data_IF_177804249387
#
_entry.id   IF_177804249387
#
_cell.length_a   1.000
_cell.length_b   1.000
_cell.length_c   1.000
_cell.angle_alpha   90.00
_cell.angle_beta   90.00
_cell.angle_gamma   90.00
#
_symmetry.space_group_name_H-M   'P 1'
#
loop_
_entity.id
_entity.type
_entity.pdbx_description
1 polymer ?
#
# COMPACT_ATOMS: atom_id res chain seq x y z
N UNK A 1 11.70 0.30 8.16
CA UNK A 1 10.36 -0.81 8.97
C UNK A 1 9.65 -0.16 7.89
N UNK A 2 8.40 -1.60 7.58
CA UNK A 2 7.14 -1.59 6.59
C UNK A 2 6.12 -1.10 8.32
N UNK A 3 4.90 -0.24 7.76
CA UNK A 3 4.40 1.10 8.07
C UNK A 3 2.58 0.12 7.74
N UNK A 4 2.01 -0.86 7.68
CA UNK A 4 0.99 -1.44 6.53
C UNK A 4 -0.70 -0.62 7.32
N UNK A 5 -1.04 -0.17 6.08
CA UNK A 5 -2.55 0.40 6.78
C UNK A 5 -3.07 -0.45 5.67
N UNK A 6 -4.08 -0.97 6.21
CA UNK A 6 -5.63 -1.71 5.43
C UNK A 6 -6.86 -1.21 4.74
N UNK A 7 -7.73 -1.53 4.15
CA UNK A 7 -8.50 -1.12 3.82
C UNK A 7 -9.12 -2.21 3.83
N UNK A 8 -10.21 -2.92 4.21
CA UNK A 8 -10.70 -4.16 4.54
C UNK A 8 -12.14 -4.37 4.43
N UNK A 9 -12.49 -5.13 3.63
CA UNK A 9 -14.06 -5.62 3.76
C UNK A 9 -14.55 -6.12 4.84
N UNK A 10 -15.47 -6.18 5.52
CA UNK A 10 -15.94 -6.51 6.98
C UNK A 10 -17.55 -6.59 6.73
N UNK A 11 -18.22 -7.83 7.78
CA UNK A 11 -19.11 -7.84 8.04
C UNK A 11 -19.62 -7.57 9.77
N UNK A 12 -17.90 -6.87 10.11
CA UNK A 12 -18.33 -5.86 11.56
C UNK A 12 -18.63 -4.63 11.31
N UNK A 13 -19.11 -3.57 12.13
CA UNK A 13 -19.27 -2.28 11.68
C UNK A 13 -18.50 -1.69 13.27
N UNK A 14 -17.63 -2.56 13.41
CA UNK A 14 -16.46 -2.62 14.09
C UNK A 14 -15.01 -3.11 13.68
N UNK A 15 -13.88 -2.60 14.61
CA UNK A 15 -13.37 -3.31 14.80
C UNK A 15 -12.81 -4.76 15.42
N UNK A 16 -11.95 -6.06 14.97
CA UNK A 16 -12.33 -7.28 14.96
C UNK A 16 -11.61 -6.90 17.13
N UNK A 17 -12.52 -7.85 17.92
CA UNK A 17 -12.19 -8.06 19.42
C UNK A 17 -11.39 -9.17 19.63
N UNK A 18 -10.36 -9.07 20.11
CA UNK A 18 -9.48 -10.19 20.34
C UNK A 18 -9.32 -10.57 21.77
N UNK A 19 -10.43 -10.20 22.54
CA UNK A 19 -10.61 -10.78 23.35
C UNK A 19 -12.20 -11.64 23.42
N UNK A 20 -12.87 -11.43 22.53
CA UNK A 20 -14.07 -12.37 21.67
C UNK A 20 -13.50 -13.13 20.40
N UNK A 21 -11.83 -13.56 20.49
CA UNK A 21 -11.69 -14.19 19.51
C UNK A 21 -12.44 -14.12 18.34
N UNK A 22 -12.74 -13.25 17.53
CA UNK A 22 -12.97 -12.55 16.18
C UNK A 22 -12.39 -11.99 15.29
N UNK A 23 -10.69 -12.55 15.64
CA UNK A 23 -9.97 -12.31 14.32
C UNK A 23 -9.88 -13.07 13.41
N UNK A 24 -10.44 -14.90 13.82
CA UNK A 24 -10.62 -15.94 12.83
C UNK A 24 -11.72 -15.75 12.15
N UNK A 25 -12.64 -14.98 12.72
CA UNK A 25 -13.93 -15.32 11.74
C UNK A 25 -13.76 -13.82 11.17
N UNK A 26 -13.07 -12.97 11.39
CA UNK A 26 -13.09 -11.47 10.46
C UNK A 26 -12.36 -12.30 9.18
N UNK A 27 -10.94 -13.04 9.15
CA UNK A 27 -10.37 -13.21 8.21
C UNK A 27 -11.09 -14.25 7.39
N UNK A 28 -11.92 -14.78 7.53
CA UNK A 28 -12.54 -15.92 6.86
C UNK A 28 -13.55 -15.11 6.20
N UNK A 29 -14.33 -14.13 6.81
CA UNK A 29 -15.47 -13.09 6.53
C UNK A 29 -15.02 -12.75 5.40
N UNK A 30 -13.94 -11.54 5.54
CA UNK A 30 -13.33 -10.66 5.05
C UNK A 30 -13.10 -11.15 3.49
N UNK A 31 -13.97 -10.57 2.76
CA UNK A 31 -14.12 -11.12 0.83
C UNK A 31 -12.79 -10.31 0.03
N UNK A 32 -12.58 -9.22 0.49
CA UNK A 32 -11.24 -8.51 -0.30
C UNK A 32 -10.50 -7.36 0.81
N UNK A 33 -9.18 -7.33 0.81
CA UNK A 33 -8.23 -6.28 1.37
C UNK A 33 -7.20 -5.36 0.17
N UNK A 34 -7.53 -4.36 0.47
CA UNK A 34 -6.48 -2.86 0.17
C UNK A 34 -5.20 -2.65 1.27
N UNK A 35 -3.67 -2.59 0.65
CA UNK A 35 -2.92 -2.42 1.27
C UNK A 35 -2.08 -1.45 0.79
N UNK A 36 -2.07 -0.30 1.97
CA UNK A 36 -0.98 0.79 1.55
C UNK A 36 0.39 0.90 2.87
N UNK A 37 1.42 1.39 2.13
CA UNK A 37 2.73 1.41 3.97
C UNK A 37 2.96 3.04 3.77
N UNK A 38 3.22 3.20 5.26
CA UNK A 38 3.20 4.78 5.34
C UNK A 38 2.58 5.72 5.03
N UNK A 39 1.28 5.30 4.57
CA UNK A 39 0.81 6.37 4.15
C UNK A 39 -0.98 6.33 4.13
N UNK A 40 -1.99 6.75 4.31
CA UNK A 40 -3.22 6.61 3.83
C UNK A 40 -3.58 6.95 2.11
N UNK A 41 -4.21 6.33 1.35
CA UNK A 41 -4.36 6.50 0.06
C UNK A 41 -5.32 7.65 0.00
N UNK A 42 -5.66 8.65 -0.56
CA UNK A 42 -6.20 9.76 -0.66
C UNK A 42 -7.72 9.30 -0.81
N UNK A 43 -8.06 8.28 -1.90
CA UNK A 43 -9.66 7.73 -2.53
C UNK A 43 -10.04 7.10 -0.93
N UNK A 44 -8.88 6.53 -0.43
CA UNK A 44 -9.69 5.53 0.75
C UNK A 44 -9.99 7.17 2.03
N UNK A 45 -9.44 7.95 2.22
CA UNK A 45 -9.83 9.03 3.05
C UNK A 45 -11.36 9.60 2.43
N UNK A 46 -11.35 9.25 1.54
CA UNK A 46 -12.78 9.84 0.67
C UNK A 46 -14.06 9.40 0.90
N UNK A 47 -13.95 7.76 1.41
CA UNK A 47 -14.89 7.20 1.63
C UNK A 47 -15.40 7.56 3.00
N UNK A 48 -14.68 8.09 3.97
CA UNK A 48 -15.23 8.49 5.41
C UNK A 48 -15.45 9.90 5.80
N UNK A 49 -15.74 10.81 6.96
CA UNK A 49 -16.04 11.81 7.61
C UNK A 49 -15.28 11.48 8.87
N UNK A 50 -15.50 12.35 9.72
CA UNK A 50 -14.89 12.07 10.95
C UNK A 50 -15.93 11.71 11.79
N UNK A 51 -16.92 11.60 11.57
CA UNK A 51 -17.80 11.51 12.38
C UNK A 51 -17.54 9.57 12.39
N UNK A 52 -16.71 8.78 11.47
CA UNK A 52 -16.72 7.51 11.48
C UNK A 52 -15.28 7.07 12.10
N UNK A 53 -14.39 8.39 12.73
CA UNK A 53 -13.57 7.70 13.58
C UNK A 53 -14.45 7.12 14.86
N UNK A 54 -13.19 5.64 14.90
CA UNK A 54 -13.26 4.99 16.31
C UNK A 54 -12.71 4.40 17.16
N UNK A 55 -12.36 3.87 18.19
CA UNK A 55 -11.07 3.49 18.84
C UNK A 55 -11.05 2.25 19.28
N UNK A 56 -10.35 1.17 18.94
CA UNK A 56 -9.93 -0.40 19.53
C UNK A 56 -9.09 0.01 19.90
N UNK A 57 -8.85 -0.91 21.12
CA UNK A 57 -7.82 -1.56 22.13
C UNK A 57 -6.67 -2.32 21.67
N UNK A 58 -5.68 -1.89 21.95
CA UNK A 58 -4.23 -2.51 21.24
C UNK A 58 -3.94 -3.70 21.44
N UNK A 59 -5.02 -4.46 22.82
CA UNK A 59 -5.19 -5.46 23.39
C UNK A 59 -6.10 -6.24 22.41
N UNK A 60 -6.92 -5.41 22.11
CA UNK A 60 -7.72 -6.52 21.44
C UNK A 60 -7.45 -6.81 19.97
N UNK A 61 -5.93 -6.20 19.24
CA UNK A 61 -5.29 -6.89 18.11
C UNK A 61 -4.63 -8.21 17.98
N UNK A 62 -4.99 -9.29 19.12
CA UNK A 62 -4.86 -10.48 19.10
C UNK A 62 -6.05 -11.88 19.86
N UNK A 63 -6.15 -12.62 18.86
CA UNK A 63 -7.50 -13.62 19.66
C UNK A 63 -6.58 -14.23 21.16
N UNK A 64 -7.26 -14.47 22.68
CA UNK A 64 -6.54 -15.01 22.98
C UNK A 64 -6.58 -16.65 22.93
N UNK A 65 -6.98 -17.21 22.24
CA UNK A 65 -6.92 -18.71 21.96
C UNK A 65 -5.69 -18.74 21.29
N UNK A 66 -5.15 -18.06 20.83
CA UNK A 66 -3.65 -17.78 20.34
C UNK A 66 -2.60 -18.89 20.74
N UNK A 67 -1.83 -19.96 19.88
CA UNK A 67 -1.20 -20.79 20.45
C UNK A 67 0.86 -19.69 20.97
N UNK A 68 0.63 -18.03 20.48
CA UNK A 68 2.16 -17.55 20.38
C UNK A 68 1.32 -15.84 21.05
N UNK A 69 -0.18 -16.14 21.73
CA UNK A 69 -0.41 -14.55 22.25
C UNK A 69 0.21 -13.96 23.13
N UNK A 70 1.07 -14.84 24.68
CA UNK A 70 1.95 -14.64 25.34
C UNK A 70 2.97 -13.98 25.18
N UNK A 71 3.55 -14.20 23.93
CA UNK A 71 5.17 -13.83 23.53
C UNK A 71 4.64 -12.02 23.03
N UNK A 72 3.47 -12.01 22.25
CA UNK A 72 2.83 -11.20 21.19
C UNK A 72 2.49 -9.90 21.98
N UNK A 73 1.90 -10.43 23.19
CA UNK A 73 1.46 -9.52 24.63
C UNK A 73 2.35 -9.20 25.04
N UNK A 74 3.41 -9.59 25.52
CA UNK A 74 4.49 -9.50 26.50
C UNK A 74 5.15 -7.85 26.12
N UNK A 75 5.17 -7.57 24.86
CA UNK A 75 5.59 -6.26 24.12
C UNK A 75 5.00 -5.19 24.04
N UNK A 76 3.03 -5.81 24.17
CA UNK A 76 2.41 -4.76 24.28
C UNK A 76 1.73 -4.75 25.53
N UNK A 77 2.17 -5.24 26.47
CA UNK A 77 1.60 -4.98 28.35
C UNK A 77 3.09 -4.05 29.00
N UNK A 78 4.00 -3.37 28.76
CA UNK A 78 4.44 -2.61 28.77
C UNK A 78 4.09 -1.10 27.96
N UNK A 79 3.22 -1.15 27.50
CA UNK A 79 1.91 0.17 27.23
C UNK A 79 0.92 -0.08 27.97
N UNK A 80 -0.03 0.47 28.53
CA UNK A 80 -0.91 0.40 29.48
C UNK A 80 -1.98 -0.60 28.50
N UNK A 81 -2.64 -1.54 29.32
CA UNK A 81 -3.47 -2.40 28.96
C UNK A 81 -5.07 -1.51 28.51
N UNK A 82 -5.36 -0.26 28.45
CA UNK A 82 -6.20 0.59 28.21
C UNK A 82 -5.55 1.71 27.05
N UNK A 83 -4.90 1.50 26.03
CA UNK A 83 -4.34 2.12 25.37
C UNK A 83 -4.63 2.19 23.92
N UNK A 84 -5.19 2.75 23.52
CA UNK A 84 -6.02 3.09 21.98
C UNK A 84 -5.66 3.27 21.04
N UNK A 85 -6.02 2.88 19.70
CA UNK A 85 -5.22 3.43 18.36
C UNK A 85 -6.83 4.03 17.67
N UNK A 86 -6.62 5.23 17.07
CA UNK A 86 -7.71 5.29 16.49
C UNK A 86 -8.09 4.53 14.46
N UNK A 87 -9.50 4.15 14.53
CA UNK A 87 -9.84 3.51 13.25
C UNK A 87 -11.15 4.21 12.55
N UNK A 88 -10.63 3.73 11.04
CA UNK A 88 -12.59 4.23 10.66
C UNK A 88 -13.10 3.30 10.02
N UNK A 89 -14.65 3.20 10.42
CA UNK A 89 -15.51 1.76 9.69
C UNK A 89 -17.11 3.32 9.20
N UNK A 90 -17.21 2.32 7.78
CA UNK A 90 -18.39 2.83 7.48
C UNK A 90 -18.90 1.49 6.70
N UNK A 91 -20.19 2.19 6.45
CA UNK A 91 -21.44 1.19 5.26
C UNK A 91 -20.46 1.42 3.92
N UNK A 92 -20.91 0.38 3.59
CA UNK A 92 -20.35 0.50 1.99
C UNK A 92 -21.57 1.32 1.07
N UNK A 93 -22.99 1.62 1.53
CA UNK A 93 -24.02 2.46 1.21
C UNK A 93 -23.24 4.44 1.70
N UNK A 94 -23.35 4.46 2.92
CA UNK A 94 -22.87 5.71 3.16
C UNK A 94 -21.39 6.15 2.54
N UNK A 95 -20.67 4.79 2.38
CA UNK A 95 -19.18 5.26 1.37
C UNK A 95 -19.32 5.57 0.24
N UNK A 96 -20.01 4.97 -0.65
CA UNK A 96 -20.73 5.15 -2.25
C UNK A 96 -21.50 7.06 -2.30
N UNK A 97 -22.32 6.57 -1.31
CA UNK A 97 -22.62 8.13 -1.00
C UNK A 97 -21.32 9.49 -0.52
N UNK A 98 -20.50 9.61 -0.03
CA UNK A 98 -19.72 10.14 0.33
C UNK A 98 -18.46 10.29 -1.25
N UNK A 99 -18.41 9.21 -1.71
CA UNK A 99 -17.73 8.98 -2.96
C UNK A 99 -17.94 9.97 -4.38
N UNK A 100 -19.24 9.42 -4.13
CA UNK A 100 -20.65 10.46 -5.43
C UNK A 100 -20.40 12.00 -5.37
N UNK A 101 -20.43 12.49 -3.56
CA UNK A 101 -20.87 13.76 -3.41
C UNK A 101 -19.53 14.72 -3.58
N UNK A 102 -18.49 13.95 -3.65
CA UNK A 102 -17.09 14.74 -2.85
C UNK A 102 -16.27 14.80 -4.60
N UNK A 103 -16.90 13.90 -5.83
CA UNK A 103 -16.01 13.64 -6.73
C UNK A 103 -15.99 15.17 -7.48
N UNK A 104 -17.15 16.02 -7.97
CA UNK A 104 -17.03 17.02 -8.44
C UNK A 104 -15.81 17.64 -7.90
N UNK A 105 -16.20 18.22 -6.48
CA UNK A 105 -15.11 19.02 -5.92
C UNK A 105 -13.56 18.67 -5.98
N UNK A 106 -13.52 17.24 -6.06
CA UNK A 106 -12.23 16.74 -5.91
C UNK A 106 -12.01 16.44 -6.98
N UNK A 107 -12.32 16.32 -8.41
CA UNK A 107 -11.73 16.84 -9.74
C UNK A 107 -10.98 18.25 -10.14
N UNK A 108 -12.35 19.29 -9.73
CA UNK A 108 -11.90 20.41 -9.58
C UNK A 108 -10.46 20.82 -8.81
N UNK A 109 -10.41 20.37 -7.93
CA UNK A 109 -8.63 20.06 -7.55
C UNK A 109 -7.73 19.47 -7.83
N UNK A 110 -7.67 18.27 -7.67
CA UNK A 110 -7.03 17.30 -8.66
C UNK A 110 -6.87 17.45 -9.95
N UNK A 111 -7.51 17.73 -11.05
CA UNK A 111 -7.73 17.68 -12.37
C UNK A 111 -8.28 16.55 -12.79
N UNK A 112 -8.54 16.84 -13.95
CA UNK A 112 -9.73 15.97 -14.95
C UNK A 112 -9.06 14.37 -15.39
N UNK A 113 -7.68 14.72 -15.08
CA UNK A 113 -7.06 13.28 -15.45
C UNK A 113 -7.29 12.15 -14.51
N UNK A 114 -7.56 12.54 -13.35
CA UNK A 114 -7.58 11.35 -12.60
C UNK A 114 -9.72 10.84 -12.77
N UNK A 115 -10.14 11.21 -13.26
CA UNK A 115 -11.32 10.86 -13.34
C UNK A 115 -11.67 9.43 -13.39
N UNK A 116 -10.64 8.70 -14.34
CA UNK A 116 -10.80 7.33 -14.55
C UNK A 116 -10.74 6.68 -13.09
N UNK A 117 -9.98 7.20 -12.56
CA UNK A 117 -9.27 6.42 -11.50
C UNK A 117 -10.08 6.45 -9.93
N UNK A 118 -10.97 7.81 -10.49
CA UNK A 118 -12.06 7.72 -9.31
C UNK A 118 -13.29 6.71 -9.51
N UNK A 119 -13.57 6.85 -10.98
CA UNK A 119 -14.79 5.56 -11.64
C UNK A 119 -14.00 4.29 -11.26
N UNK A 120 -13.22 3.82 -11.11
CA UNK A 120 -12.80 2.41 -11.14
C UNK A 120 -12.17 2.09 -9.64
N UNK A 121 -12.00 3.22 -8.80
CA UNK A 121 -12.25 2.91 -7.47
C UNK A 121 -13.58 2.76 -6.70
N UNK A 122 -14.66 3.84 -6.72
CA UNK A 122 -15.81 3.59 -6.92
C UNK A 122 -16.31 2.27 -7.15
N UNK A 123 -15.96 1.60 -8.28
CA UNK A 123 -16.30 0.36 -8.95
C UNK A 123 -15.94 -0.86 -8.37
N UNK A 124 -14.82 -0.40 -7.48
CA UNK A 124 -13.90 -1.49 -6.74
C UNK A 124 -14.71 -1.40 -5.19
N UNK A 125 -15.09 -0.44 -5.02
CA UNK A 125 -15.44 -0.29 -3.67
C UNK A 125 -17.03 -1.03 -3.78
N UNK A 126 -18.01 -1.00 -4.96
CA UNK A 126 -19.19 -1.24 -4.65
C UNK A 126 -19.56 -2.77 -5.12
N UNK A 127 -17.83 -3.16 -5.65
CA UNK A 127 -18.32 -4.52 -6.25
C UNK A 127 -17.50 -5.94 -4.77
N UNK A 128 -16.52 -5.27 -4.66
CA UNK A 128 -15.51 -5.49 -3.22
C UNK A 128 -15.78 -5.47 -1.65
N UNK A 129 -16.35 -4.84 -1.47
CA UNK A 129 -16.81 -4.21 -0.09
C UNK A 129 -18.11 -4.13 0.43
N UNK A 130 -18.68 -5.41 0.12
CA UNK A 130 -20.05 -5.85 0.59
C UNK A 130 -20.29 -5.30 2.40
N UNK A 131 -21.17 -4.71 3.08
CA UNK A 131 -21.21 -4.79 4.36
C UNK A 131 -20.60 -3.22 4.52
N UNK A 132 -19.72 -3.45 5.40
CA UNK A 132 -19.11 -2.40 6.15
C UNK A 132 -17.81 -2.22 5.64
N UNK A 133 -16.87 -0.94 5.11
CA UNK A 133 -15.61 -0.80 5.22
C UNK A 133 -14.60 -0.56 6.15
N UNK A 134 -13.56 -0.84 6.35
CA UNK A 134 -12.33 -1.13 7.75
C UNK A 134 -11.46 -0.47 7.46
N UNK A 135 -10.77 0.74 7.78
CA UNK A 135 -9.58 1.05 7.89
C UNK A 135 -8.92 1.21 8.97
N UNK A 136 -7.61 0.21 8.73
CA UNK A 136 -7.06 -0.72 10.00
C UNK A 136 -5.37 0.02 10.20
N UNK A 137 -5.33 1.25 11.04
CA UNK A 137 -3.98 1.57 11.18
C UNK A 137 -3.25 1.30 12.08
N UNK A 138 -3.15 0.39 13.05
CA UNK A 138 -2.63 -0.09 13.95
C UNK A 138 -1.10 -0.38 13.20
N UNK A 139 -0.78 -0.77 12.29
CA UNK A 139 0.70 -0.68 11.36
C UNK A 139 1.36 0.39 11.06
N UNK A 140 0.81 1.71 11.73
CA UNK A 140 1.41 2.87 11.34
C UNK A 140 2.13 3.17 12.71
N UNK A 141 3.02 4.26 12.63
CA UNK A 141 3.91 4.34 13.98
C UNK A 141 3.30 4.96 14.43
N UNK A 142 2.16 5.58 14.81
CA UNK A 142 1.48 6.71 15.97
C UNK A 142 1.53 6.96 16.89
N UNK A 143 1.05 8.05 17.59
CA UNK A 143 0.88 8.22 19.24
C UNK A 143 -0.42 7.40 19.45
N UNK A 144 0.10 6.83 20.74
CA UNK A 144 -1.14 5.77 21.05
C UNK A 144 -2.53 7.43 21.73
N UNK A 145 -3.73 6.59 21.53
CA UNK A 145 -4.61 7.49 22.09
C UNK A 145 -4.95 8.96 21.61
N UNK A 146 -4.33 9.35 20.07
CA UNK A 146 -4.19 9.82 19.56
C UNK A 146 -5.18 9.57 18.26
N UNK A 147 -5.67 10.76 17.46
CA UNK A 147 -6.31 10.89 16.13
C UNK A 147 -6.40 11.88 15.18
N UNK A 148 -5.01 12.68 15.76
CA UNK A 148 -4.91 14.14 14.70
C UNK A 148 -4.87 13.58 13.18
N UNK A 149 -4.06 12.71 12.88
CA UNK A 149 -3.48 11.76 11.98
C UNK A 149 -4.61 11.47 10.87
N UNK A 150 -5.63 11.17 11.58
CA UNK A 150 -7.50 10.97 10.70
C UNK A 150 -8.14 12.35 10.82
N UNK A 151 -8.33 13.14 11.80
CA UNK A 151 -9.10 14.15 12.20
C UNK A 151 -9.01 15.25 10.79
N UNK A 152 -7.43 15.81 10.94
CA UNK A 152 -7.07 16.66 10.18
C UNK A 152 -7.12 16.35 8.42
N UNK A 153 -6.77 15.36 8.31
CA UNK A 153 -7.03 15.33 6.48
C UNK A 153 -8.54 14.89 6.38
N UNK A 154 -9.50 14.18 7.38
CA UNK A 154 -10.76 14.29 6.69
C UNK A 154 -11.40 15.57 6.51
N UNK A 155 -11.16 16.68 7.84
CA UNK A 155 -11.06 18.17 7.80
C UNK A 155 -11.14 18.52 6.76
N UNK A 156 -10.49 18.80 6.41
CA UNK A 156 -9.99 19.06 4.79
C UNK A 156 -10.54 18.37 3.82
N UNK A 157 -11.10 17.16 3.58
CA UNK A 157 -11.85 16.55 2.71
C UNK A 157 -13.24 16.94 3.38
N UNK A 158 -13.81 17.10 4.12
CA UNK A 158 -15.22 17.57 4.55
C UNK A 158 -15.84 19.23 4.03
N UNK A 159 -14.47 19.90 4.10
CA UNK A 159 -14.51 21.27 3.60
C UNK A 159 -14.42 21.29 2.12
N UNK A 160 -14.02 20.78 1.08
CA UNK A 160 -13.84 20.68 -0.18
C UNK A 160 -15.17 20.84 -0.94
N UNK A 161 -16.28 20.88 -0.27
CA UNK A 161 -17.95 21.31 -0.81
C UNK A 161 -17.99 22.78 -0.01
N UNK A 162 -16.98 23.66 0.04
CA UNK A 162 -17.25 24.91 0.53
C UNK A 162 -16.44 25.26 -0.80
N UNK A 163 -16.87 26.63 -1.32
CA UNK A 163 -16.57 27.50 -2.32
C UNK A 163 -14.89 27.99 -2.24
N UNK A 164 -14.43 27.72 -3.26
CA UNK A 164 -13.32 27.76 -3.31
C UNK A 164 -12.45 29.16 -2.43
N UNK A 165 -13.29 30.34 -2.86
CA UNK A 165 -13.12 31.72 -2.13
C UNK A 165 -13.38 31.28 -0.70
N UNK A 166 -13.87 30.48 -0.13
CA UNK A 166 -13.96 30.51 1.70
C UNK A 166 -12.80 29.11 2.14
N UNK A 167 -12.15 28.72 1.23
CA UNK A 167 -11.22 27.87 2.03
C UNK A 167 -9.98 28.85 2.76
N UNK A 168 -9.76 28.39 3.75
CA UNK A 168 -8.81 29.15 4.42
C UNK A 168 -7.28 28.07 3.83
N UNK A 169 -6.45 29.43 4.43
CA UNK A 169 -5.19 29.09 3.79
C UNK A 169 -4.45 27.45 3.75
N UNK A 170 -4.51 26.76 5.68
CA UNK A 170 -4.25 25.71 5.52
C UNK A 170 -4.88 24.63 4.83
N UNK A 171 -6.14 25.02 4.36
CA UNK A 171 -6.72 24.12 3.50
C UNK A 171 -6.57 23.98 1.94
N UNK A 172 -6.16 24.88 1.39
CA UNK A 172 -5.32 25.25 0.07
C UNK A 172 -3.87 24.91 0.49
N UNK A 173 -2.80 25.00 1.23
CA UNK A 173 -1.86 24.05 1.65
C UNK A 173 -1.68 22.61 1.74
N UNK A 174 -3.06 22.60 2.52
CA UNK A 174 -3.57 20.93 2.62
C UNK A 174 -3.07 20.19 0.90
N UNK A 175 -4.22 21.03 -0.03
CA UNK A 175 -4.32 20.13 -0.91
C UNK A 175 -3.00 20.51 -2.23
N UNK A 176 -2.68 21.42 -2.32
CA UNK A 176 -1.26 21.78 -2.68
C UNK A 176 -0.02 20.74 -2.22
N UNK A 177 -0.46 20.58 -0.71
CA UNK A 177 0.91 19.09 -0.54
C UNK A 177 0.39 18.14 -1.00
N UNK A 178 -0.91 17.70 -0.90
CA UNK A 178 -1.20 16.45 -1.63
C UNK A 178 -1.12 16.54 -2.81
N UNK A 179 -1.02 17.27 -4.48
CA UNK A 179 -0.84 17.54 -4.94
C UNK A 179 0.61 17.11 -5.54
N UNK A 180 1.20 17.98 -4.41
CA UNK A 180 3.12 17.81 -5.04
C UNK A 180 3.65 16.49 -4.54
N UNK A 181 3.02 15.84 -3.52
CA UNK A 181 3.36 14.84 -2.83
C UNK A 181 3.01 13.42 -4.27
N UNK A 182 2.04 13.74 -4.59
CA UNK A 182 1.04 12.83 -5.93
C UNK A 182 2.06 12.64 -7.14
N UNK A 183 2.69 13.67 -6.95
CA UNK A 183 3.54 13.91 -8.30
C UNK A 183 4.65 13.41 -8.19
N UNK A 184 5.55 12.92 -6.76
CA UNK A 184 6.62 12.16 -6.55
C UNK A 184 6.61 10.92 -7.02
N UNK A 185 5.63 10.41 -6.44
CA UNK A 185 5.53 9.31 -7.13
C UNK A 185 5.40 8.49 -8.05
N UNK A 186 6.01 7.50 -8.52
CA UNK A 186 6.19 6.43 -9.63
C UNK A 186 4.56 6.24 -10.04
N UNK A 187 4.30 5.58 -8.87
CA UNK A 187 2.92 4.78 -9.22
C UNK A 187 1.65 5.23 -8.40
N UNK A 188 0.99 6.61 -9.56
CA UNK A 188 0.07 7.43 -8.97
C UNK A 188 -0.70 6.28 -8.55
N UNK A 189 -1.23 5.25 -8.94
CA UNK A 189 -2.46 4.21 -8.89
C UNK A 189 -2.67 3.53 -7.46
N UNK A 190 -1.46 3.28 -7.07
CA UNK A 190 -0.97 2.71 -5.83
C UNK A 190 -1.08 4.33 -4.64
N UNK A 191 -0.41 4.98 -4.75
CA UNK A 191 -0.56 6.77 -4.12
C UNK A 191 -2.45 7.24 -4.07
N UNK A 192 -2.86 6.39 -4.99
CA UNK A 192 -4.80 6.53 -5.41
C UNK A 192 -5.41 5.63 -3.91
N UNK A 193 -5.52 4.76 -4.50
CA UNK A 193 -6.10 3.62 -4.03
C UNK A 193 -5.23 2.24 -3.40
N UNK A 194 -4.01 2.04 -3.04
CA UNK A 194 -3.06 0.93 -2.60
C UNK A 194 -2.85 -0.06 -3.74
N UNK A 195 -2.80 -0.94 -2.65
CA UNK A 195 -2.23 -2.32 -3.72
C UNK A 195 -3.28 -3.15 -2.89
N UNK A 196 -3.26 -4.51 -4.20
CA UNK A 196 -4.43 -5.82 -3.76
C UNK A 196 -3.05 -6.85 -2.76
N UNK A 197 -3.25 -6.84 -1.44
CA UNK A 197 -2.76 -7.68 -1.09
C UNK A 197 -3.40 -9.17 -0.56
N UNK A 198 -3.07 -10.40 -1.93
CA UNK A 198 -3.69 -11.25 -1.71
C UNK A 198 -3.07 -12.30 -0.71
N UNK A 199 -3.37 -11.95 0.31
CA UNK A 199 -2.45 -12.62 1.52
C UNK A 199 -3.66 -12.80 2.55
N UNK A 200 -5.08 -13.18 1.84
CA UNK A 200 -6.33 -13.73 3.17
C UNK A 200 -5.74 -15.51 2.93
N UNK A 201 -4.13 -15.98 3.27
CA UNK A 201 -4.36 -17.26 3.61
C UNK A 201 -3.87 -17.70 4.46
N UNK A 202 -4.58 -18.58 5.54
CA UNK A 202 -4.11 -18.83 6.20
C UNK A 202 -2.96 -18.95 6.98
N UNK A 203 -2.20 -19.15 8.39
CA UNK A 203 -0.96 -19.38 8.39
C UNK A 203 -0.29 -21.00 8.22
N UNK A 204 -0.71 -21.68 7.29
CA UNK A 204 -0.70 -23.01 7.32
C UNK A 204 -0.32 -23.63 5.76
N UNK A 205 -1.03 -22.72 5.19
CA UNK A 205 -0.60 -23.36 2.90
C UNK A 205 0.56 -22.62 2.42
N UNK A 206 1.48 -23.29 1.80
CA UNK A 206 2.56 -22.95 1.13
C UNK A 206 2.18 -22.35 -0.13
N UNK A 207 2.67 -20.94 -0.82
CA UNK A 207 2.13 -20.60 -1.85
C UNK A 207 2.77 -21.61 -3.19
N UNK A 208 1.61 -22.07 -4.05
CA UNK A 208 1.85 -22.57 -5.26
C UNK A 208 1.35 -20.85 -6.35
N UNK A 209 2.75 -21.23 -7.37
CA UNK A 209 2.91 -19.89 -8.20
C UNK A 209 1.67 -19.35 -9.19
N UNK A 210 1.33 -18.21 -8.78
CA UNK A 210 1.19 -17.86 -10.36
C UNK A 210 -0.27 -17.67 -11.38
N UNK A 211 -0.38 -16.59 -12.05
CA UNK A 211 -1.30 -16.36 -12.90
C UNK A 211 -2.77 -15.84 -12.38
N UNK A 212 -3.54 -14.85 -12.36
CA UNK A 212 -4.18 -13.95 -12.79
C UNK A 212 -4.53 -12.22 -12.54
N UNK A 213 -3.44 -11.28 -13.04
CA UNK A 213 -3.77 -10.36 -13.19
C UNK A 213 -3.62 -9.68 -14.85
N UNK A 214 -3.74 -10.12 -15.63
CA UNK A 214 -4.16 -9.69 -17.29
C UNK A 214 -5.67 -9.75 -17.50
N UNK A 215 -6.20 -8.93 -16.98
CA UNK A 215 -8.07 -8.91 -17.58
C UNK A 215 -8.73 -7.97 -16.96
N UNK A 216 -8.50 -6.80 -17.30
CA UNK A 216 -9.43 -5.47 -16.77
C UNK A 216 -9.46 -4.84 -18.02
N UNK A 217 -9.63 -5.48 -19.12
CA UNK A 217 -10.18 -4.39 -20.35
C UNK A 217 -10.58 -5.33 -21.38
N UNK A 218 -11.95 -5.57 -21.44
CA UNK A 218 -12.50 -5.97 -22.71
C UNK A 218 -13.89 -5.53 -22.11
N UNK A 219 -14.13 -4.50 -23.05
CA UNK A 219 -15.74 -4.16 -23.33
C UNK A 219 -16.16 -4.73 -24.48
N UNK A 220 -16.78 -5.99 -24.02
CA UNK A 220 -17.68 -6.52 -25.28
C UNK A 220 -19.08 -5.77 -25.76
N UNK A 221 -18.68 -5.15 -26.52
CA UNK A 221 -19.49 -4.48 -28.25
C UNK A 221 -19.68 -5.67 -29.14
N UNK A 222 -20.48 -6.62 -29.48
CA UNK A 222 -21.09 -7.19 -30.39
C UNK A 222 -20.82 -6.71 -31.82
N UNK A 223 -19.75 -6.54 -32.67
CA UNK A 223 -19.90 -5.71 -34.23
C UNK A 223 -19.23 -7.31 -34.78
N UNK A 224 -19.88 -7.71 -35.96
CA UNK A 224 -19.93 -8.64 -36.80
C UNK A 224 -19.04 -9.00 -37.73
N UNK A 225 -18.08 -9.62 -37.82
CA UNK A 225 -17.00 -10.18 -38.86
C UNK A 225 -17.39 -9.89 -39.98
N UNK A 226 -16.18 -9.40 -40.91
CA UNK A 226 -15.67 -10.21 -41.88
C UNK A 226 -14.60 -9.65 -42.66
N UNK A 227 -13.49 -10.59 -42.99
CA UNK A 227 -12.43 -10.79 -43.67
C UNK A 227 -11.92 -9.29 -44.56
N UNK A 228 -10.48 -9.25 -44.50
CA UNK A 228 -9.90 -9.75 -45.46
C UNK A 228 -8.12 -9.26 -45.36
N UNK A 229 -7.22 -9.66 -45.61
CA UNK A 229 -5.49 -9.73 -46.43
C UNK A 229 -5.33 -8.46 -46.38
N UNK A 230 -3.74 -8.57 -45.63
CA UNK A 230 -2.86 -9.00 -46.42
C UNK A 230 -1.17 -8.98 -45.62
N UNK A 231 -0.62 -9.72 -45.58
CA UNK A 231 0.83 -9.69 -45.83
C UNK A 231 2.05 -8.85 -44.45
N UNK A 232 3.32 -9.50 -44.20
CA UNK A 232 4.32 -9.34 -44.28
C UNK A 232 5.46 -8.33 -43.21
N UNK A 233 5.74 -8.52 -42.06
CA UNK A 233 7.19 -8.11 -41.95
C UNK A 233 7.49 -8.32 -40.50
N UNK A 234 7.96 -8.82 -39.61
CA UNK A 234 9.47 -9.15 -39.69
C UNK A 234 10.38 -7.96 -39.50
N UNK A 235 11.24 -8.05 -38.13
CA UNK A 235 12.06 -7.16 -37.97
C UNK A 235 11.87 -5.79 -37.40
N UNK A 236 11.62 -5.90 -36.15
CA UNK A 236 12.71 -5.44 -35.21
C UNK A 236 12.99 -5.35 -33.74
N UNK A 237 14.00 -6.58 -33.07
CA UNK A 237 14.50 -6.79 -32.03
C UNK A 237 15.66 -5.67 -31.96
N UNK A 238 15.98 -5.08 -31.34
CA UNK A 238 17.42 -5.05 -30.60
C UNK A 238 17.16 -3.47 -29.31
N UNK A 239 18.40 -3.66 -28.58
CA UNK A 239 18.36 -4.26 -27.02
C UNK A 239 18.53 -3.46 -25.76
N UNK A 240 18.15 -4.02 -24.79
CA UNK A 240 18.75 -3.65 -23.81
C UNK A 240 19.29 -4.74 -22.64
N UNK A 241 20.61 -5.19 -23.22
CA UNK A 241 21.29 -6.43 -21.96
C UNK A 241 20.63 -6.88 -21.26
N UNK A 242 20.90 -8.12 -21.35
CA UNK A 242 21.13 -8.92 -20.20
C UNK A 242 23.12 -8.76 -19.95
N UNK A 243 23.59 -7.95 -19.31
CA UNK A 243 24.46 -8.59 -18.01
C UNK A 243 23.86 -9.28 -17.51
N UNK A 244 24.27 -10.47 -18.45
CA UNK A 244 23.87 -12.05 -17.62
C UNK A 244 23.78 -12.33 -15.96
N UNK A 245 22.80 -12.74 -15.67
CA UNK A 245 22.25 -12.65 -13.93
C UNK A 245 23.88 -13.58 -13.59
N UNK A 246 24.43 -14.38 -13.99
CA UNK A 246 25.77 -15.14 -13.51
C UNK A 246 26.50 -14.14 -13.25
N UNK A 247 26.77 -13.17 -13.50
CA UNK A 247 27.84 -11.57 -13.60
C UNK A 247 27.78 -10.97 -12.15
N UNK A 248 26.53 -10.51 -11.62
CA UNK A 248 25.80 -10.96 -10.05
C UNK A 248 26.14 -11.52 -8.70
N UNK A 249 26.18 -12.91 -9.30
CA UNK A 249 26.38 -13.65 -8.83
C UNK A 249 27.91 -13.67 -8.17
N UNK A 250 28.90 -13.59 -9.01
CA UNK A 250 30.36 -13.94 -9.21
C UNK A 250 30.65 -13.20 -8.23
N UNK A 251 30.10 -11.14 -8.58
CA UNK A 251 30.59 -9.74 -7.58
C UNK A 251 30.19 -10.37 -6.27
N UNK A 252 29.26 -10.98 -6.38
CA UNK A 252 28.50 -11.03 -4.71
C UNK A 252 28.86 -12.44 -4.31
N UNK A 253 29.64 -13.45 -4.77
CA UNK A 253 30.61 -13.49 -3.96
C UNK A 253 31.92 -13.44 -3.90
N UNK A 254 32.67 -12.52 -4.65
CA UNK A 254 33.94 -12.05 -4.55
C UNK A 254 34.02 -11.00 -3.37
N UNK A 255 33.12 -10.20 -2.75
CA UNK A 255 32.60 -9.03 -1.81
C UNK A 255 32.58 -10.25 -0.57
N UNK A 256 31.91 -11.19 -0.72
CA UNK A 256 31.42 -12.10 0.86
C UNK A 256 32.61 -12.86 0.93
N UNK A 257 33.53 -13.01 0.06
CA UNK A 257 34.84 -13.68 0.52
C UNK A 257 35.95 -12.97 1.05
N UNK A 258 35.88 -11.22 0.42
CA UNK A 258 36.75 -10.38 0.52
C UNK A 258 36.33 -10.07 2.48
N UNK A 259 35.27 -9.72 2.69
CA UNK A 259 34.60 -9.63 3.79
C UNK A 259 34.78 -10.65 5.02
N UNK A 260 34.61 -11.81 4.79
CA UNK A 260 34.95 -13.09 5.29
C UNK A 260 36.30 -13.29 5.73
N UNK A 261 37.43 -12.92 4.82
CA UNK A 261 38.75 -13.18 5.19
C UNK A 261 39.34 -12.25 5.65
N UNK A 262 38.85 -10.66 5.66
CA UNK A 262 38.87 -9.79 6.64
C UNK A 262 38.50 -10.27 8.44
N UNK A 263 37.55 -10.45 7.95
CA UNK A 263 36.40 -11.07 9.70
C UNK A 263 37.78 -11.70 10.06
N UNK A 264 37.67 -13.00 9.48
CA UNK A 264 38.77 -14.18 10.10
C UNK A 264 40.26 -13.45 10.29
N UNK A 265 40.73 -12.69 9.78
CA UNK A 265 42.09 -12.35 9.80
C UNK A 265 42.26 -10.96 10.89
N UNK A 266 41.48 -10.24 10.99
CA UNK A 266 41.33 -9.05 11.88
C UNK A 266 40.06 -9.57 13.30
N UNK A 267 39.63 -10.58 13.52
CA UNK A 267 38.73 -10.85 14.41
C UNK A 267 37.81 -9.10 14.48
N UNK A 268 37.17 -8.85 13.60
CA UNK A 268 36.92 -7.44 13.94
C UNK A 268 35.85 -7.38 13.19
N UNK A 269 34.92 -6.92 13.60
CA UNK A 269 33.04 -6.84 12.81
C UNK A 269 33.22 -5.17 11.99
N UNK A 270 34.13 -4.56 12.79
CA UNK A 270 34.17 -3.01 12.30
C UNK A 270 35.35 -2.89 11.32
N UNK A 271 35.82 -3.69 10.79
CA UNK A 271 37.04 -3.73 9.81
C UNK A 271 36.38 -4.42 8.38
N UNK A 272 35.68 -5.41 9.12
CA UNK A 272 34.85 -6.73 8.13
C UNK A 272 33.63 -5.32 7.52
N UNK A 273 33.14 -4.57 7.89
CA UNK A 273 32.24 -3.98 7.79
C UNK A 273 32.38 -2.75 6.85
N UNK A 274 33.41 -2.65 7.24
CA UNK A 274 33.85 -1.44 6.49
C UNK A 274 34.73 -1.55 5.05
N UNK A 275 34.95 -3.11 4.95
CA UNK A 275 35.62 -3.86 3.58
C UNK A 275 34.35 -4.13 2.56
N UNK A 276 33.08 -4.33 3.71
CA UNK A 276 32.15 -4.64 3.27
C UNK A 276 31.41 -3.72 2.02
N UNK A 277 31.59 -2.27 2.70
CA UNK A 277 31.23 -1.00 1.95
C UNK A 277 31.45 -0.31 1.11
N UNK A 278 33.46 -0.60 1.09
CA UNK A 278 34.19 0.04 0.43
C UNK A 278 34.74 -1.28 -1.22
N UNK A 279 34.13 -2.29 -1.19
CA UNK A 279 33.68 -2.88 -2.25
C UNK A 279 32.62 -3.01 -2.55
N UNK A 280 31.48 -3.13 -2.11
CA UNK A 280 30.30 -2.51 -2.39
C UNK A 280 30.23 -1.56 -3.39
N UNK A 281 30.78 -0.16 -3.07
CA UNK A 281 31.04 1.09 -3.70
C UNK A 281 31.98 1.05 -4.56
N UNK A 282 33.43 0.29 -4.89
CA UNK A 282 33.90 -0.06 -6.02
C UNK A 282 33.14 -0.62 -7.07
N UNK A 283 32.13 -1.44 -6.67
CA UNK A 283 31.47 -2.32 -7.81
C UNK A 283 30.45 -2.18 -8.01
N UNK A 284 29.57 -1.23 -7.46
CA UNK A 284 28.63 -0.66 -8.00
C UNK A 284 29.22 0.50 -8.77
N UNK A 285 30.28 1.23 -8.66
CA UNK A 285 30.82 2.37 -9.57
C UNK A 285 31.67 1.54 -10.88
N UNK A 286 32.55 0.52 -10.97
CA UNK A 286 32.70 -0.36 -12.35
C UNK A 286 31.39 -0.59 -12.92
N UNK A 287 29.92 -1.15 -12.38
CA UNK A 287 29.09 -2.00 -13.43
C UNK A 287 28.00 -0.52 -13.53
N UNK A 288 28.27 0.53 -13.10
CA UNK A 288 27.57 1.44 -13.75
C UNK A 288 28.48 2.21 -14.81
N UNK A 289 29.71 1.95 -14.53
CA UNK A 289 30.72 2.99 -15.65
C UNK A 289 30.66 1.42 -17.09
N UNK A 290 31.43 0.76 -16.70
CA UNK A 290 30.39 -0.37 -17.87
C UNK A 290 29.49 -0.26 -18.84
N UNK A 291 28.31 0.20 -18.12
CA UNK A 291 26.85 0.04 -18.79
C UNK A 291 26.99 1.55 -19.76
N UNK A 292 27.79 2.13 -19.38
CA UNK A 292 27.63 3.69 -20.32
C UNK A 292 28.51 3.36 -21.52
N UNK A 293 29.44 2.24 -21.58
CA UNK A 293 30.34 2.40 -22.91
C UNK A 293 29.53 1.62 -24.02
N UNK A 294 28.56 0.85 -23.56
CA UNK A 294 28.23 -0.55 -24.85
C UNK A 294 27.05 0.55 -25.98
N UNK A 295 26.96 2.11 -25.45
CA UNK A 295 26.26 2.34 -26.05
C UNK A 295 26.73 3.56 -27.26
N UNK A 296 27.22 3.33 -27.78
CA UNK A 296 28.25 3.83 -29.24
C UNK A 296 28.59 2.60 -30.46
#
# INVERSE_FOLDING_TARGET
MSHPVFLTSSQLGHMPIGSLNQWHDFYCSASYELEADGFIPLLWLLLFSRENIQWAKYSDDFDTDHVNAETDFTEVQDNSEESQFAYLVISQQHALANLESRKHELLNVMGNDYASEFLNFQSLIKQHFPAYILLRTSGLPLDLDDAEFLEVPLFHIETLSRPQSSLTEDTQAFWEFIRQDMQRYEDKKYFLYGSNSVMLTHPNMMPHEESAMTDLNTSETPSIQNAHSSHINEQNSEPQSALSSWMVWICTAIVVLATLAVYFTTQSALYSAVVFFVSAFILGFISSKMGLKNTK
#
